data_IF_911422942503
#
_entry.id   IF_911422942503
#
_cell.length_a   1.000
_cell.length_b   1.000
_cell.length_c   1.000
_cell.angle_alpha   90.00
_cell.angle_beta   90.00
_cell.angle_gamma   90.00
#
_symmetry.space_group_name_H-M   'P 1'
#
loop_
_entity.id
_entity.type
_entity.pdbx_description
1 polymer ?
#
# COMPACT_ATOMS: atom_id res chain seq x y z
N UNK A 1 -8.93 -24.82 39.12
CA UNK A 1 -8.80 -25.89 38.02
C UNK A 1 -10.05 -25.06 36.96
N UNK A 2 -9.85 -25.01 35.53
CA UNK A 2 -10.19 -24.92 34.49
C UNK A 2 -11.06 -26.00 34.08
N UNK A 3 -12.45 -25.03 33.63
CA UNK A 3 -13.69 -26.29 33.22
C UNK A 3 -13.06 -26.17 31.69
N UNK A 4 -13.58 -27.30 30.68
CA UNK A 4 -13.63 -27.69 29.79
C UNK A 4 -14.75 -27.93 29.42
N UNK A 5 -15.38 -27.69 28.53
CA UNK A 5 -17.11 -27.55 28.78
C UNK A 5 -17.17 -28.04 27.23
N UNK A 6 -18.29 -29.04 26.79
CA UNK A 6 -18.76 -29.66 25.31
C UNK A 6 -17.09 -30.49 25.01
N UNK A 7 -16.58 -30.99 25.49
CA UNK A 7 -15.94 -32.42 25.04
C UNK A 7 -16.03 -32.72 24.02
N UNK A 8 -17.27 -33.31 23.91
CA UNK A 8 -18.04 -34.01 22.61
C UNK A 8 -17.55 -33.10 21.52
N UNK A 9 -18.20 -31.83 21.43
CA UNK A 9 -17.70 -31.30 20.37
C UNK A 9 -16.55 -30.68 20.04
N UNK A 10 -15.46 -30.92 20.79
CA UNK A 10 -14.13 -30.48 20.61
C UNK A 10 -13.57 -31.81 20.12
N UNK A 11 -14.05 -33.36 20.42
CA UNK A 11 -13.48 -34.03 20.20
C UNK A 11 -13.80 -34.31 18.24
N UNK A 12 -15.66 -33.59 18.30
CA UNK A 12 -15.69 -34.08 16.64
C UNK A 12 -15.09 -32.96 15.65
N UNK A 13 -14.73 -31.48 16.33
CA UNK A 13 -13.98 -30.84 15.59
C UNK A 13 -12.97 -30.78 15.33
N UNK A 14 -12.08 -31.85 16.50
CA UNK A 14 -10.57 -32.06 16.30
C UNK A 14 -10.90 -33.44 14.93
N UNK A 15 -11.61 -34.10 15.35
CA UNK A 15 -11.59 -34.92 14.05
C UNK A 15 -11.60 -34.75 12.44
N UNK A 16 -13.00 -33.58 12.53
CA UNK A 16 -12.46 -32.69 11.35
C UNK A 16 -11.69 -32.00 10.61
N UNK A 17 -10.98 -31.53 11.54
CA UNK A 17 -9.45 -31.26 11.53
C UNK A 17 -8.22 -31.48 11.03
N UNK A 18 -8.20 -32.86 11.76
CA UNK A 18 -6.87 -33.30 11.57
C UNK A 18 -7.40 -35.01 11.32
N UNK A 19 -8.29 -34.89 9.83
CA UNK A 19 -8.98 -36.07 9.44
C UNK A 19 -7.38 -36.90 8.52
N UNK A 20 -6.19 -36.67 8.23
CA UNK A 20 -5.70 -37.65 7.98
C UNK A 20 -5.01 -38.13 9.07
N UNK A 21 -4.37 -40.03 9.39
CA UNK A 21 -4.52 -40.44 9.77
C UNK A 21 -2.93 -39.76 11.12
N UNK A 22 -2.15 -39.47 10.16
CA UNK A 22 -0.65 -38.81 11.14
C UNK A 22 -0.93 -37.28 11.64
N UNK A 23 -2.36 -36.61 11.53
CA UNK A 23 -1.87 -35.16 11.79
C UNK A 23 -2.45 -34.98 12.97
N UNK A 24 -2.07 -33.85 13.74
CA UNK A 24 -2.84 -33.56 15.25
C UNK A 24 -2.71 -34.78 16.14
N UNK A 25 -1.01 -35.53 15.69
CA UNK A 25 -0.78 -37.18 16.65
C UNK A 25 -1.02 -37.03 18.26
N UNK A 26 0.08 -35.89 18.83
CA UNK A 26 -0.24 -34.95 19.93
C UNK A 26 -1.26 -34.80 20.49
N UNK A 27 -2.16 -33.86 19.77
CA UNK A 27 -3.11 -33.06 20.39
C UNK A 27 -4.34 -34.46 20.57
N UNK A 28 -4.61 -35.69 19.41
CA UNK A 28 -5.74 -36.99 19.31
C UNK A 28 -5.15 -37.71 21.21
N UNK A 29 -3.94 -37.94 21.20
CA UNK A 29 -3.78 -38.75 22.29
C UNK A 29 -3.93 -37.63 23.85
N UNK A 30 -3.29 -36.53 23.71
CA UNK A 30 -3.81 -35.62 24.41
C UNK A 30 -5.36 -35.90 25.18
N UNK A 31 -6.50 -35.82 23.54
CA UNK A 31 -7.90 -35.96 23.62
C UNK A 31 -8.29 -37.59 24.44
N UNK A 32 -7.49 -38.43 23.59
CA UNK A 32 -7.81 -39.63 24.00
C UNK A 32 -7.67 -39.94 25.41
N UNK A 33 -6.33 -39.54 26.33
CA UNK A 33 -5.70 -39.74 27.74
C UNK A 33 -7.09 -38.86 28.70
N UNK A 34 -7.68 -38.05 28.27
CA UNK A 34 -8.58 -36.86 29.07
C UNK A 34 -9.85 -37.68 28.80
N UNK A 35 -10.39 -38.16 27.64
CA UNK A 35 -11.90 -38.99 27.53
C UNK A 35 -11.76 -40.31 27.84
N UNK A 36 -10.63 -40.66 28.42
CA UNK A 36 -10.82 -41.81 29.45
C UNK A 36 -10.90 -43.29 27.87
N UNK A 37 -10.63 -42.77 27.08
CA UNK A 37 -10.92 -43.82 25.38
C UNK A 37 -9.69 -44.76 25.60
N UNK A 38 -10.20 -45.76 24.77
CA UNK A 38 -8.90 -46.66 24.30
C UNK A 38 -8.14 -46.22 23.18
N UNK A 39 -8.49 -45.50 21.76
CA UNK A 39 -8.06 -45.43 21.05
C UNK A 39 -9.12 -44.27 20.06
N UNK A 40 -8.33 -43.33 19.38
CA UNK A 40 -8.76 -42.27 18.62
C UNK A 40 -10.27 -42.57 17.83
N UNK A 41 -10.30 -43.36 17.26
CA UNK A 41 -11.69 -44.36 16.84
C UNK A 41 -12.79 -44.24 17.70
N UNK A 42 -12.40 -44.83 19.14
CA UNK A 42 -13.71 -44.78 19.87
C UNK A 42 -13.72 -44.07 20.99
N UNK A 43 -12.88 -43.07 20.49
CA UNK A 43 -13.27 -41.84 21.47
C UNK A 43 -14.55 -40.60 20.37
N UNK A 44 -14.23 -40.89 19.07
CA UNK A 44 -14.45 -40.08 18.35
C UNK A 44 -16.24 -40.77 17.96
N UNK A 45 -15.91 -42.30 17.56
CA UNK A 45 -17.72 -42.86 18.34
C UNK A 45 -18.60 -42.91 19.44
N UNK A 46 -17.76 -42.43 19.99
CA UNK A 46 -18.67 -41.97 21.41
C UNK A 46 -18.72 -40.82 21.75
N UNK A 47 -18.18 -39.69 21.01
CA UNK A 47 -18.82 -38.21 20.90
C UNK A 47 -19.65 -38.04 19.62
N UNK A 48 -19.95 -38.89 18.45
CA UNK A 48 -20.82 -39.19 17.44
C UNK A 48 -21.81 -39.84 18.32
N UNK A 49 -21.82 -40.56 19.01
CA UNK A 49 -23.23 -41.16 19.87
C UNK A 49 -23.66 -40.46 20.75
N UNK A 50 -23.44 -38.91 21.21
CA UNK A 50 -23.87 -37.97 22.02
C UNK A 50 -23.26 -38.13 23.33
N UNK A 51 -22.40 -39.44 23.40
CA UNK A 51 -22.13 -40.13 24.81
C UNK A 51 -21.21 -39.53 25.73
N UNK A 52 -21.11 -38.29 24.99
CA UNK A 52 -20.08 -36.93 25.85
C UNK A 52 -20.25 -36.08 25.47
N UNK A 53 -21.53 -35.60 25.64
CA UNK A 53 -22.22 -34.46 25.43
C UNK A 53 -22.76 -34.20 26.72
N UNK A 54 -22.56 -32.54 27.33
CA UNK A 54 -22.47 -32.52 28.82
C UNK A 54 -21.41 -33.09 29.68
N UNK A 55 -20.50 -33.73 29.09
CA UNK A 55 -19.00 -33.90 29.75
C UNK A 55 -18.39 -32.95 30.03
N UNK A 56 -18.37 -32.37 31.34
CA UNK A 56 -17.07 -31.47 31.83
C UNK A 56 -15.86 -31.84 32.14
N UNK A 57 -14.77 -31.70 32.04
CA UNK A 57 -13.62 -31.88 32.19
C UNK A 57 -12.74 -30.88 33.11
N UNK A 58 -12.55 -31.53 34.10
CA UNK A 58 -11.60 -30.61 35.24
C UNK A 58 -10.13 -31.07 35.05
N UNK A 59 -9.46 -29.96 34.60
CA UNK A 59 -8.56 -29.63 34.27
C UNK A 59 -7.60 -29.12 35.88
N UNK A 60 -6.06 -29.46 35.80
CA UNK A 60 -5.56 -28.66 36.67
C UNK A 60 -4.77 -27.48 35.93
N UNK A 61 -4.69 -26.36 36.00
CA UNK A 61 -4.24 -25.54 35.43
C UNK A 61 -2.75 -25.73 34.45
N UNK A 62 -2.20 -26.17 35.03
CA UNK A 62 -0.53 -26.22 34.04
C UNK A 62 -1.45 -27.72 32.62
N UNK A 63 -2.21 -28.72 33.34
CA UNK A 63 -2.92 -29.63 31.96
C UNK A 63 -3.36 -29.04 31.16
N UNK A 64 -3.91 -27.59 31.46
CA UNK A 64 -5.29 -26.55 31.21
C UNK A 64 -4.36 -25.83 29.67
N UNK A 65 -3.08 -24.83 30.79
CA UNK A 65 -2.40 -24.68 29.75
C UNK A 65 -1.34 -25.44 28.17
N UNK A 66 -1.09 -26.36 28.80
CA UNK A 66 -0.56 -27.49 28.30
C UNK A 66 -1.29 -27.73 26.89
N UNK A 67 -2.54 -28.01 26.95
CA UNK A 67 -3.16 -28.54 26.16
C UNK A 67 -3.68 -27.19 25.49
N UNK A 68 -3.52 -26.13 26.07
CA UNK A 68 -3.75 -24.86 24.90
C UNK A 68 -2.86 -24.61 24.52
N UNK A 69 -1.61 -24.58 24.60
CA UNK A 69 -0.25 -24.86 23.93
C UNK A 69 -0.65 -25.84 22.55
N UNK A 70 -0.30 -26.70 23.23
CA UNK A 70 -1.13 -28.13 22.03
C UNK A 70 -2.02 -27.86 20.70
N UNK A 71 -2.99 -27.03 21.39
CA UNK A 71 -4.15 -26.56 20.20
C UNK A 71 -3.63 -25.76 19.40
N UNK A 72 -2.81 -25.00 19.96
CA UNK A 72 -2.18 -23.64 19.16
C UNK A 72 -1.15 -23.83 18.37
N UNK A 73 -0.30 -24.62 18.35
CA UNK A 73 0.47 -25.21 17.80
C UNK A 73 0.12 -26.21 16.41
N UNK A 74 -1.29 -26.74 16.87
CA UNK A 74 -1.47 -27.66 15.84
C UNK A 74 -2.64 -27.03 15.05
N UNK A 75 -2.91 -26.08 15.86
CA UNK A 75 -4.02 -25.13 14.74
C UNK A 75 -3.65 -24.25 14.00
N UNK A 76 -2.55 -23.48 14.26
CA UNK A 76 -1.34 -22.28 13.50
C UNK A 76 -1.44 -22.47 12.25
N UNK A 77 -0.89 -23.52 11.16
CA UNK A 77 -0.66 -23.63 9.95
C UNK A 77 -2.08 -23.86 9.44
N UNK A 78 -3.26 -24.40 9.96
CA UNK A 78 -4.99 -24.46 9.08
C UNK A 78 -5.02 -22.87 9.47
N UNK A 79 -4.88 -22.08 10.52
CA UNK A 79 -5.76 -20.81 10.29
C UNK A 79 -4.42 -19.96 9.51
N UNK A 80 -3.30 -19.80 9.42
CA UNK A 80 -2.26 -19.07 8.44
C UNK A 80 -2.53 -19.26 6.82
N UNK A 81 -3.14 -20.65 6.56
CA UNK A 81 -2.67 -21.21 5.41
C UNK A 81 -4.85 -20.67 4.97
N UNK A 82 -5.79 -20.95 5.75
CA UNK A 82 -6.67 -19.95 5.55
C UNK A 82 -7.32 -18.89 5.35
N UNK A 83 -6.45 -18.37 6.48
CA UNK A 83 -6.37 -16.96 5.93
C UNK A 83 -5.92 -16.09 4.93
N UNK A 84 -4.81 -16.60 4.63
CA UNK A 84 -3.67 -16.17 3.18
C UNK A 84 -4.49 -16.68 2.22
N UNK A 85 -5.33 -17.71 1.93
CA UNK A 85 -6.38 -18.56 0.92
C UNK A 85 -7.50 -17.42 0.72
N UNK A 86 -8.10 -17.05 2.06
CA UNK A 86 -9.16 -15.64 1.92
C UNK A 86 -8.68 -14.66 1.98
N UNK A 87 -7.74 -14.20 1.97
CA UNK A 87 -7.18 -12.61 1.73
C UNK A 87 -6.73 -12.93 0.35
N UNK A 88 -5.90 -13.68 -0.32
CA UNK A 88 -5.84 -13.98 -2.15
C UNK A 88 -7.07 -13.87 -2.62
N UNK A 89 -8.52 -14.41 -1.74
CA UNK A 89 -9.53 -14.70 -2.86
C UNK A 89 -10.31 -12.70 -2.68
N UNK A 90 -10.28 -12.00 -1.43
CA UNK A 90 -10.59 -11.05 -1.14
C UNK A 90 -10.04 -10.20 -2.63
N UNK A 91 -8.44 -10.48 -3.05
CA UNK A 91 -7.61 -9.37 -3.76
C UNK A 91 -7.70 -9.69 -5.25
N UNK A 92 -8.82 -10.80 -5.40
CA UNK A 92 -9.42 -11.26 -6.92
C UNK A 92 -10.55 -10.39 -7.82
N UNK A 93 -10.88 -9.87 -8.34
CA UNK A 93 -11.69 -9.74 -8.91
C UNK A 93 -12.80 -10.70 -9.13
N UNK A 94 -14.01 -10.31 -8.19
CA UNK A 94 -15.11 -11.35 -8.52
C UNK A 94 -15.66 -11.09 -9.51
N UNK A 95 -16.41 -12.49 -9.66
CA UNK A 95 -16.85 -12.39 -11.76
C UNK A 95 -18.35 -11.62 -11.64
N UNK A 96 -17.96 -11.03 -12.51
CA UNK A 96 -18.93 -9.92 -13.32
C UNK A 96 -18.70 -8.59 -11.93
N UNK A 97 -19.88 -7.44 -12.09
CA UNK A 97 -19.49 -6.17 -11.04
C UNK A 97 -18.50 -5.46 -11.74
N UNK A 98 -18.19 -4.24 -11.16
CA UNK A 98 -17.22 -2.88 -11.77
C UNK A 98 -16.29 -2.65 -10.80
N UNK A 99 -14.80 -2.64 -11.41
CA UNK A 99 -14.02 -2.77 -11.21
C UNK A 99 -13.55 -0.34 -11.11
N UNK A 100 -13.75 0.31 -10.48
CA UNK A 100 -13.02 1.07 -10.77
C UNK A 100 -11.92 2.02 -10.58
N UNK A 101 -11.07 2.45 -11.25
CA UNK A 101 -9.33 2.81 -10.72
C UNK A 101 -9.07 4.09 -11.56
N UNK A 102 -8.40 5.04 -10.76
CA UNK A 102 -7.75 5.63 -11.03
C UNK A 102 -6.85 5.73 -11.81
N UNK A 103 -6.91 6.65 -13.33
CA UNK A 103 -5.69 6.49 -14.26
C UNK A 103 -4.50 7.11 -13.23
N UNK A 104 -4.54 7.90 -12.51
CA UNK A 104 -3.47 8.43 -12.41
C UNK A 104 -2.92 7.63 -10.87
N UNK A 105 -3.51 6.98 -10.61
CA UNK A 105 -3.18 5.91 -9.24
C UNK A 105 -3.10 6.38 -7.72
N UNK A 106 -4.56 7.56 -7.99
CA UNK A 106 -5.08 7.90 -6.65
C UNK A 106 -5.89 7.04 -6.06
N UNK A 107 -5.75 6.67 -4.43
CA UNK A 107 -6.73 5.94 -4.20
C UNK A 107 -8.41 6.85 -3.97
N UNK A 108 -9.13 5.92 -4.11
CA UNK A 108 -10.61 6.60 -3.89
C UNK A 108 -10.95 6.46 -2.74
N UNK A 109 -10.21 5.93 -1.31
CA UNK A 109 -10.85 5.68 -0.38
C UNK A 109 -9.36 5.81 0.56
N UNK A 110 -10.04 6.85 1.94
CA UNK A 110 -8.78 7.42 2.86
C UNK A 110 -8.88 6.34 3.98
N UNK A 111 -8.61 4.92 3.60
CA UNK A 111 -8.54 4.13 5.16
C UNK A 111 -7.10 4.52 5.84
N UNK A 112 -7.48 4.55 7.39
CA UNK A 112 -5.89 4.41 8.31
C UNK A 112 -4.84 2.95 7.90
N UNK A 113 -4.00 3.27 7.46
CA UNK A 113 -3.12 1.87 7.60
C UNK A 113 -3.29 1.03 8.75
N UNK A 114 -3.47 -0.44 8.66
CA UNK A 114 -3.10 -0.94 9.88
C UNK A 114 -2.13 -1.03 10.85
N UNK A 115 -1.78 -0.79 11.90
CA UNK A 115 -0.72 -0.35 12.57
C UNK A 115 0.10 -1.70 12.66
N UNK A 116 -0.28 -2.49 12.77
CA UNK A 116 0.64 -4.24 12.78
C UNK A 116 -0.01 -4.51 10.96
N UNK A 117 0.85 -5.72 9.91
CA UNK A 117 0.37 -6.36 9.37
C UNK A 117 0.12 -7.70 9.92
N UNK A 118 -1.23 -8.18 8.81
CA UNK A 118 -1.96 -9.61 9.63
C UNK A 118 -1.25 -10.73 9.69
N UNK A 119 0.02 -10.70 8.92
CA UNK A 119 0.62 -11.71 9.62
C UNK A 119 1.78 -11.45 10.94
N UNK A 120 1.90 -10.36 11.01
CA UNK A 120 2.50 -10.10 12.81
C UNK A 120 1.58 -10.36 13.70
N UNK A 121 0.13 -10.77 13.23
CA UNK A 121 -0.86 -11.92 14.96
C UNK A 121 -0.33 -13.14 14.96
N UNK A 122 -0.48 -13.38 16.10
CA UNK A 122 -0.41 -14.72 16.47
C UNK A 122 -1.70 -15.54 15.46
N UNK A 123 -1.42 -16.87 15.19
CA UNK A 123 -2.27 -17.47 14.58
C UNK A 123 -4.03 -17.42 14.82
N UNK A 124 -4.07 -17.89 16.26
CA UNK A 124 -5.55 -17.51 16.56
C UNK A 124 -6.46 -16.23 16.42
N UNK A 125 -5.59 -15.28 16.05
CA UNK A 125 -6.17 -13.63 16.32
C UNK A 125 -6.30 -13.31 14.75
N UNK A 126 -5.10 -13.97 13.91
CA UNK A 126 -4.73 -13.89 12.31
C UNK A 126 -6.45 -13.23 11.46
N UNK A 127 -7.21 -14.51 11.81
CA UNK A 127 -8.46 -14.96 11.43
C UNK A 127 -9.58 -13.57 12.01
N UNK A 128 -9.39 -13.29 13.08
CA UNK A 128 -10.11 -12.37 13.54
C UNK A 128 -9.78 -11.07 12.88
N UNK A 129 -8.35 -10.81 13.27
CA UNK A 129 -8.09 -9.34 12.44
C UNK A 129 -8.70 -9.25 11.21
N UNK A 130 -8.08 -10.71 10.18
CA UNK A 130 -8.59 -10.84 8.78
C UNK A 130 -9.94 -10.24 8.29
N UNK A 131 -10.74 -10.60 9.60
CA UNK A 131 -12.09 -10.47 9.27
C UNK A 131 -12.62 -9.26 9.69
N UNK A 132 -11.75 -8.29 10.54
CA UNK A 132 -12.18 -7.10 10.85
C UNK A 132 -11.72 -5.89 9.11
N UNK A 133 -10.56 -6.45 8.83
CA UNK A 133 -10.16 -5.62 7.65
C UNK A 133 -11.00 -5.86 6.75
N UNK A 134 -11.73 -7.30 6.04
CA UNK A 134 -12.14 -7.21 5.13
C UNK A 134 -13.65 -6.83 5.17
N UNK A 135 -14.31 -6.93 6.65
CA UNK A 135 -15.28 -5.81 7.07
C UNK A 135 -15.58 -4.27 6.64
N UNK A 136 -14.55 -3.89 7.51
CA UNK A 136 -13.96 -2.71 7.13
C UNK A 136 -13.73 -2.11 5.52
N UNK A 137 -12.94 -2.86 4.48
CA UNK A 137 -12.88 -2.76 3.22
C UNK A 137 -13.46 -2.99 2.88
N UNK A 138 -15.00 -3.64 2.79
CA UNK A 138 -16.47 -3.97 1.99
C UNK A 138 -16.90 -3.09 2.73
N UNK A 139 -17.45 -2.65 3.66
CA UNK A 139 -18.60 -1.56 4.17
C UNK A 139 -17.87 -0.05 3.91
N UNK A 140 -16.54 -0.01 3.90
CA UNK A 140 -16.36 1.64 3.54
C UNK A 140 -17.03 2.51 2.22
N UNK A 141 -17.77 3.44 2.32
CA UNK A 141 -18.45 3.89 1.53
C UNK A 141 -17.33 4.43 0.80
N UNK A 142 -17.46 4.99 -0.57
CA UNK A 142 -16.28 5.58 -1.52
C UNK A 142 -17.59 6.63 -1.91
N UNK A 143 -16.82 7.47 -2.54
CA UNK A 143 -17.45 8.34 -3.32
C UNK A 143 -16.24 8.92 -4.66
N UNK A 144 -16.63 8.15 -6.00
CA UNK A 144 -15.96 8.52 -6.97
C UNK A 144 -16.68 9.10 -7.98
N UNK A 145 -15.87 10.57 -8.39
CA UNK A 145 -16.17 11.52 -9.54
C UNK A 145 -15.20 11.76 -10.27
N UNK A 146 -14.90 11.53 -11.47
CA UNK A 146 -14.23 11.97 -12.58
C UNK A 146 -14.72 11.84 -14.39
N UNK A 147 -13.92 12.08 -14.99
CA UNK A 147 -14.07 11.62 -16.26
C UNK A 147 -13.57 10.60 -16.38
N UNK A 148 -14.88 9.91 -17.40
CA UNK A 148 -14.95 8.07 -17.53
C UNK A 148 -13.69 8.27 -19.12
N UNK A 149 -12.26 7.39 -18.53
CA UNK A 149 -11.73 7.56 -20.23
C UNK A 149 -11.82 6.01 -20.41
N UNK A 150 -11.97 5.44 -19.88
CA UNK A 150 -12.03 3.86 -20.39
C UNK A 150 -12.78 3.06 -19.79
N UNK A 151 -14.07 2.21 -20.61
CA UNK A 151 -14.64 0.93 -20.18
C UNK A 151 -13.82 -0.07 -21.29
N UNK A 152 -13.79 -1.09 -20.38
CA UNK A 152 -13.98 -2.67 -20.91
C UNK A 152 -14.22 -3.75 -20.03
N UNK A 153 -15.08 -4.98 -20.72
CA UNK A 153 -15.24 -5.59 -20.15
C UNK A 153 -13.89 -7.04 -19.87
N UNK A 154 -13.84 -7.08 -18.66
CA UNK A 154 -12.69 -8.59 -18.99
C UNK A 154 -13.73 -9.94 -19.06
N UNK A 155 -12.64 -10.82 -19.17
CA UNK A 155 -13.32 -12.37 -19.62
C UNK A 155 -14.22 -13.02 -18.24
N UNK A 156 -13.99 -12.18 -17.12
CA UNK A 156 -14.45 -12.85 -16.11
C UNK A 156 -15.89 -11.81 -15.90
N UNK A 157 -16.26 -11.11 -16.68
CA UNK A 157 -17.35 -10.29 -16.78
C UNK A 157 -17.33 -9.17 -16.00
N UNK A 158 -16.52 -8.37 -15.61
CA UNK A 158 -16.07 -7.39 -14.41
C UNK A 158 -15.98 -6.02 -15.59
N UNK A 159 -17.05 -5.60 -15.27
CA UNK A 159 -16.65 -4.32 -15.93
C UNK A 159 -15.63 -3.14 -15.20
N UNK A 160 -13.86 -2.93 -16.06
CA UNK A 160 -13.53 -2.16 -16.12
C UNK A 160 -13.89 -0.81 -16.26
N UNK A 161 -13.88 0.55 -15.31
CA UNK A 161 -14.12 1.83 -15.51
C UNK A 161 -12.68 2.41 -14.90
N UNK A 162 -12.21 3.25 -16.20
CA UNK A 162 -11.43 4.06 -15.65
C UNK A 162 -11.59 5.24 -15.75
N UNK A 163 -10.98 6.21 -14.17
CA UNK A 163 -11.52 7.43 -14.18
C UNK A 163 -10.38 8.39 -14.14
N UNK A 164 -10.28 9.52 -14.66
CA UNK A 164 -9.45 10.78 -14.38
C UNK A 164 -10.31 11.20 -13.60
N UNK A 165 -9.54 12.10 -12.50
CA UNK A 165 -9.91 13.40 -11.42
C UNK A 165 -10.28 14.43 -11.94
N UNK A 166 -11.84 14.95 -11.60
CA UNK A 166 -12.27 16.28 -12.01
C UNK A 166 -11.58 17.14 -11.16
N UNK A 167 -10.51 18.42 -11.64
CA UNK A 167 -9.60 19.14 -10.59
C UNK A 167 -10.51 20.09 -9.86
N UNK A 168 -11.37 19.74 -8.51
CA UNK A 168 -11.22 20.43 -7.97
C UNK A 168 -11.67 22.21 -7.46
N UNK A 169 -12.06 22.86 -7.08
CA UNK A 169 -12.08 24.06 -7.05
C UNK A 169 -10.92 24.77 -7.11
N UNK A 170 -10.24 23.93 -5.85
CA UNK A 170 -8.75 24.87 -5.10
C UNK A 170 -7.97 24.37 -6.00
N UNK A 171 -7.69 23.24 -6.85
CA UNK A 171 -6.76 22.76 -7.98
C UNK A 171 -7.27 23.54 -9.17
N UNK A 172 -8.80 24.11 -9.65
CA UNK A 172 -8.49 25.07 -10.68
C UNK A 172 -7.79 26.69 -10.02
N UNK A 173 -7.67 26.94 -9.05
CA UNK A 173 -7.48 28.07 -8.21
C UNK A 173 -5.95 28.11 -8.56
N UNK A 174 -5.56 27.40 -8.00
CA UNK A 174 -3.74 26.70 -8.11
C UNK A 174 -3.26 26.47 -9.57
N UNK A 175 -3.80 26.03 -10.53
CA UNK A 175 -3.51 26.41 -11.66
C UNK A 175 -3.66 27.59 -12.47
N UNK A 176 -4.43 28.76 -12.11
CA UNK A 176 -4.76 29.93 -12.36
C UNK A 176 -3.78 30.68 -11.69
N UNK A 177 -3.26 30.44 -10.35
CA UNK A 177 -2.41 31.37 -9.69
C UNK A 177 -1.02 30.45 -10.46
N UNK A 178 -0.48 29.76 -10.51
CA UNK A 178 0.49 29.21 -11.22
C UNK A 178 0.79 29.82 -12.51
N UNK A 179 0.00 29.68 -13.62
CA UNK A 179 -0.05 30.13 -14.78
C UNK A 179 -0.17 31.62 -14.97
N UNK A 180 -0.63 32.37 -13.74
CA UNK A 180 -0.36 33.79 -13.86
C UNK A 180 1.18 34.09 -13.36
N UNK A 181 1.52 33.15 -12.20
CA UNK A 181 2.75 33.35 -11.91
C UNK A 181 4.03 32.99 -13.15
N UNK A 182 3.93 32.47 -13.95
CA UNK A 182 4.27 31.69 -15.07
C UNK A 182 4.19 32.85 -16.29
N UNK A 183 3.33 33.47 -16.55
CA UNK A 183 3.24 35.09 -17.37
C UNK A 183 3.77 35.96 -16.41
N UNK A 184 3.90 36.23 -15.58
CA UNK A 184 4.74 37.67 -14.55
C UNK A 184 6.52 37.46 -14.61
N UNK A 185 6.75 35.56 -14.65
CA UNK A 185 8.04 35.58 -14.52
C UNK A 185 8.42 35.88 -16.19
N UNK A 186 8.01 35.13 -17.12
CA UNK A 186 7.94 35.21 -18.92
C UNK A 186 8.18 36.92 -18.86
N UNK A 187 7.28 37.56 -18.45
CA UNK A 187 7.84 38.89 -18.79
C UNK A 187 8.60 39.83 -18.21
N UNK A 188 8.90 39.38 -16.97
CA UNK A 188 10.10 39.93 -16.35
C UNK A 188 11.27 39.41 -17.06
N UNK A 189 11.88 37.98 -17.65
CA UNK A 189 12.68 37.58 -18.69
C UNK A 189 12.70 38.16 -19.52
N UNK A 190 11.81 38.29 -20.53
CA UNK A 190 11.68 39.53 -21.71
C UNK A 190 12.15 40.49 -21.24
N UNK A 191 11.67 41.14 -20.11
CA UNK A 191 12.23 42.79 -20.46
C UNK A 191 14.01 42.64 -19.75
N UNK A 192 13.88 41.82 -18.55
CA UNK A 192 15.58 41.92 -18.81
C UNK A 192 16.43 41.70 -19.82
N UNK A 193 15.64 40.78 -20.24
CA UNK A 193 16.72 40.33 -21.97
C UNK A 193 16.83 41.37 -22.65
N UNK A 194 15.41 42.39 -23.46
CA UNK A 194 15.99 43.44 -23.55
C UNK A 194 16.48 44.50 -23.20
N UNK A 195 16.78 44.60 -22.00
CA UNK A 195 17.59 45.47 -21.17
C UNK A 195 19.17 45.02 -21.32
N UNK A 196 19.36 43.95 -21.19
CA UNK A 196 20.83 43.19 -21.48
C UNK A 196 21.07 43.60 -22.69
N UNK A 197 20.33 43.45 -23.63
CA UNK A 197 20.83 43.09 -25.07
C UNK A 197 21.47 44.84 -25.23
N UNK A 198 19.97 45.40 -24.96
CA UNK A 198 20.44 47.44 -24.96
C UNK A 198 21.90 47.76 -24.68
N UNK A 199 22.22 47.31 -23.44
CA UNK A 199 23.22 46.82 -22.78
C UNK A 199 24.28 46.66 -23.22
N UNK A 200 24.25 45.54 -23.57
CA UNK A 200 25.23 44.96 -24.62
C UNK A 200 25.94 45.17 -25.78
N UNK A 201 24.57 46.10 -27.03
CA UNK A 201 24.67 46.89 -27.92
C UNK A 201 25.63 48.23 -27.67
N UNK A 202 25.36 48.95 -26.68
CA UNK A 202 25.68 50.10 -26.07
C UNK A 202 27.20 49.90 -25.68
N UNK A 203 27.54 49.15 -24.89
CA UNK A 203 28.88 48.35 -24.61
C UNK A 203 30.00 48.03 -26.01
N UNK A 204 29.55 47.60 -27.04
CA UNK A 204 30.00 47.06 -28.06
C UNK A 204 30.52 48.47 -28.98
N UNK A 205 29.50 49.35 -29.21
CA UNK A 205 29.35 51.08 -29.94
C UNK A 205 30.56 51.46 -29.11
N UNK A 206 30.52 51.57 -27.65
CA UNK A 206 31.50 52.47 -27.18
C UNK A 206 32.57 51.85 -26.82
N UNK A 207 33.13 50.25 -27.33
CA UNK A 207 34.31 49.45 -27.56
C UNK A 207 34.99 50.12 -28.84
N UNK A 208 33.75 49.97 -29.73
CA UNK A 208 34.26 50.61 -31.30
C UNK A 208 34.79 51.92 -31.32
N UNK A 209 34.07 53.25 -30.42
CA UNK A 209 34.44 54.21 -30.38
C UNK A 209 36.01 54.48 -29.98
N UNK A 210 36.14 54.00 -28.89
CA UNK A 210 37.57 53.89 -27.90
C UNK A 210 38.53 53.51 -28.87
N UNK A 211 38.36 51.74 -29.52
CA UNK A 211 39.34 51.81 -30.21
C UNK A 211 40.30 52.71 -31.07
N UNK A 212 38.53 53.13 -32.42
CA UNK A 212 38.78 54.42 -32.59
C UNK A 212 39.76 55.55 -32.59
N UNK A 213 39.60 55.52 -30.98
CA UNK A 213 40.20 57.00 -30.41
C UNK A 213 41.74 56.28 -30.46
N UNK A 214 41.80 55.11 -29.93
CA UNK A 214 43.15 54.66 -29.95
C UNK A 214 44.00 54.39 -31.13
N UNK A 215 43.35 53.81 -31.88
CA UNK A 215 43.84 54.27 -33.58
C UNK A 215 44.15 55.37 -34.37
N UNK A 216 43.22 56.70 -33.95
CA UNK A 216 43.43 57.76 -34.27
C UNK A 216 45.04 58.21 -33.87
N UNK A 217 45.00 58.25 -32.15
CA UNK A 217 46.31 58.38 -31.50
C UNK A 217 47.73 57.57 -31.86
N UNK A 218 47.39 56.04 -31.94
CA UNK A 218 48.75 55.92 -32.73
C UNK A 218 48.73 55.94 -34.51
N UNK A 219 48.14 56.92 -34.85
CA UNK A 219 48.49 56.88 -36.60
C UNK A 219 49.72 57.92 -36.51
N UNK A 220 50.99 57.00 -36.85
CA UNK A 220 52.15 57.88 -37.16
C UNK A 220 52.30 59.35 -38.00
N UNK A 221 51.09 59.52 -38.69
CA UNK A 221 51.52 61.11 -39.88
C UNK A 221 51.40 62.23 -38.82
N UNK A 222 51.17 62.35 -37.62
CA UNK A 222 51.31 63.65 -36.30
C UNK A 222 53.00 63.84 -35.71
N UNK A 223 53.61 62.70 -35.78
CA UNK A 223 54.86 62.83 -35.54
C UNK A 223 55.95 63.20 -36.75
N UNK A 224 55.69 64.90 -36.58
CA UNK A 224 56.78 65.36 -37.70
C UNK A 224 58.08 64.78 -36.47
N UNK A 225 59.13 64.31 -37.10
CA UNK A 225 60.68 64.11 -36.40
C UNK A 225 61.46 65.55 -36.75
N UNK A 226 60.69 66.39 -36.15
CA UNK A 226 61.94 67.75 -35.69
C UNK A 226 62.01 67.72 -34.28
N UNK A 227 63.14 67.60 -33.71
CA UNK A 227 64.27 68.20 -34.40
C UNK A 227 65.44 66.56 -33.73
N UNK A 228 66.42 66.60 -34.56
CA UNK A 228 67.97 66.02 -33.84
C UNK A 228 68.88 66.66 -35.26
N UNK A 229 70.18 67.11 -35.06
CA UNK A 229 70.84 67.57 -35.97
C UNK A 229 70.83 68.91 -36.32
N UNK A 230 72.20 69.74 -35.12
CA UNK A 230 73.14 70.02 -35.42
C UNK A 230 73.31 71.06 -36.72
N UNK A 231 73.05 72.76 -36.76
CA UNK A 231 74.38 73.74 -36.30
C UNK A 231 74.21 74.81 -36.36
#
# INVERSE_FOLDING_TARGET
MVLLDDFGDIVLKTADLCSAKDDCVRLKNALVNLGNSKDWDALVKRANAGKLDGVNVLLRPVSAESLDNLVATSTAPFITHETARAAQSLNSPAPGGFLIVSDEGSDFVDQPWPSASLYDYPPQEQWNAFQKLAQMLMHTPFNAEGIVTKIFTDANGTQHIGLHPIPDRSGLWRYLSTTLLLLTMLGSAIYNGVQAWRRYQRHRTRMMEIQAYYESCLNPQLITPSESLIE
#
